data_IF_454233900655
#
_entry.id   IF_454233900655
#
_cell.length_a   1.000
_cell.length_b   1.000
_cell.length_c   1.000
_cell.angle_alpha   90.00
_cell.angle_beta   90.00
_cell.angle_gamma   90.00
#
_symmetry.space_group_name_H-M   'P 1'
#
loop_
_entity.id
_entity.type
_entity.pdbx_description
1 polymer ?
#
# COMPACT_ATOMS: atom_id res chain seq x y z
N UNK A 1 -8.38 13.66 -23.83
CA UNK A 1 -8.16 12.49 -22.98
C UNK A 1 -7.26 12.00 -23.24
N UNK A 2 -6.14 12.33 -22.12
CA UNK A 2 -5.16 11.10 -22.55
C UNK A 2 -5.02 9.96 -21.97
N UNK A 3 -4.11 9.19 -22.20
CA UNK A 3 -3.91 7.62 -21.77
C UNK A 3 -4.01 7.49 -20.14
N UNK A 4 -3.16 8.45 -19.79
CA UNK A 4 -3.23 8.29 -18.10
C UNK A 4 -4.35 9.02 -17.36
N UNK A 5 -5.34 9.86 -18.23
CA UNK A 5 -6.37 10.23 -17.71
C UNK A 5 -7.50 9.04 -18.04
N UNK A 6 -7.52 8.22 -18.91
CA UNK A 6 -8.57 6.76 -19.48
C UNK A 6 -7.98 5.90 -18.21
N UNK A 7 -6.62 5.58 -18.46
CA UNK A 7 -6.63 4.65 -17.21
C UNK A 7 -6.68 4.50 -15.67
N UNK A 8 -6.71 6.32 -14.98
CA UNK A 8 -6.55 6.26 -14.12
C UNK A 8 -8.29 6.60 -13.65
N UNK A 9 -9.23 7.23 -14.40
CA UNK A 9 -10.71 7.51 -14.26
C UNK A 9 -11.52 6.66 -14.62
N UNK A 10 -10.83 5.55 -15.50
CA UNK A 10 -11.67 4.21 -15.93
C UNK A 10 -11.74 3.04 -15.42
N UNK A 11 -10.58 3.10 -15.47
CA UNK A 11 -9.86 2.12 -15.03
C UNK A 11 -9.78 1.58 -13.65
N UNK A 12 -8.47 2.58 -13.18
CA UNK A 12 -8.03 2.18 -12.20
C UNK A 12 -9.16 2.62 -10.90
N UNK A 13 -10.31 3.98 -11.20
CA UNK A 13 -11.22 4.51 -10.40
C UNK A 13 -12.39 3.29 -10.05
N UNK A 14 -12.63 2.45 -10.93
CA UNK A 14 -13.93 1.66 -10.53
C UNK A 14 -13.35 0.27 -9.99
N UNK A 15 -11.98 0.19 -10.70
CA UNK A 15 -11.65 -0.88 -9.93
C UNK A 15 -10.94 -0.79 -8.31
N UNK A 16 -10.96 0.25 -7.91
CA UNK A 16 -10.23 0.81 -6.59
C UNK A 16 -12.12 0.81 -5.71
N UNK A 17 -12.93 1.09 -6.43
CA UNK A 17 -13.83 1.60 -5.69
C UNK A 17 -15.20 -0.21 -5.59
N UNK A 18 -14.78 -1.53 -6.45
CA UNK A 18 -15.36 -2.30 -6.31
C UNK A 18 -14.63 -3.06 -5.57
N UNK A 19 -13.32 -3.61 -5.47
CA UNK A 19 -12.38 -4.38 -5.39
C UNK A 19 -11.45 -3.96 -4.29
N UNK A 20 -11.55 -2.50 -3.81
CA UNK A 20 -10.34 -2.41 -3.42
C UNK A 20 -10.83 -2.17 -1.74
N UNK A 21 -9.63 -2.61 -1.11
CA UNK A 21 -9.71 -2.75 0.71
C UNK A 21 -9.56 -1.26 1.58
N UNK A 22 -10.67 -0.98 1.72
CA UNK A 22 -10.47 0.36 2.82
C UNK A 22 -9.29 0.74 3.59
N UNK A 23 -8.65 1.82 3.63
CA UNK A 23 -7.17 2.09 4.45
C UNK A 23 -7.46 3.23 4.59
N UNK A 24 -7.05 3.43 5.82
CA UNK A 24 -6.48 4.83 6.43
C UNK A 24 -4.94 5.09 6.00
N UNK A 25 -4.70 6.11 5.08
CA UNK A 25 -2.86 6.24 4.92
C UNK A 25 -2.66 7.66 5.94
N UNK A 26 -1.53 7.48 6.40
CA UNK A 26 -0.79 8.47 6.95
C UNK A 26 0.58 8.63 6.70
N UNK A 27 0.74 9.97 6.19
CA UNK A 27 1.82 10.35 5.53
C UNK A 27 2.57 10.78 7.07
N UNK A 28 4.18 10.80 6.69
CA UNK A 28 4.57 11.04 7.57
C UNK A 28 4.82 12.93 8.53
N UNK A 29 4.35 13.22 7.32
CA UNK A 29 4.05 14.83 7.32
C UNK A 29 2.43 14.90 6.73
N UNK A 30 1.29 15.80 8.02
CA UNK A 30 -0.08 15.74 7.64
C UNK A 30 -0.97 15.39 8.50
N UNK A 31 -2.53 14.97 7.54
CA UNK A 31 -3.51 15.00 8.15
C UNK A 31 -3.55 13.50 7.53
N UNK A 32 -4.12 12.30 8.58
CA UNK A 32 -4.77 11.07 7.69
C UNK A 32 -5.97 11.44 7.08
N UNK A 33 -5.97 10.47 5.88
CA UNK A 33 -7.23 10.57 4.84
C UNK A 33 -7.72 8.77 4.73
N UNK A 34 -8.62 8.53 4.12
CA UNK A 34 -8.75 7.28 3.42
C UNK A 34 -8.73 7.51 1.97
N UNK A 35 -7.96 6.35 1.64
CA UNK A 35 -7.79 5.39 0.17
C UNK A 35 -8.20 4.03 -0.01
N UNK A 36 -8.83 4.06 -1.20
CA UNK A 36 -9.32 2.28 -1.57
C UNK A 36 -7.95 1.74 -2.33
N UNK A 37 -7.18 0.72 -1.79
CA UNK A 37 -6.10 -0.36 -2.53
C UNK A 37 -6.46 -1.92 -2.62
N UNK A 38 -5.58 -2.36 -3.71
CA UNK A 38 -5.82 -3.79 -3.78
C UNK A 38 -4.65 -4.26 -3.10
N UNK A 39 -5.01 -4.61 -1.40
CA UNK A 39 -4.14 -5.28 -0.26
C UNK A 39 -3.47 -6.66 -0.70
N UNK A 40 -2.45 -6.92 -0.81
CA UNK A 40 -2.03 -8.07 -1.18
C UNK A 40 -1.00 -8.63 0.76
N UNK A 41 -1.87 -9.10 1.10
CA UNK A 41 -1.02 -9.67 2.86
C UNK A 41 -0.18 -10.93 2.58
N UNK A 42 1.28 -10.08 3.02
CA UNK A 42 2.40 -11.23 3.65
C UNK A 42 1.84 -12.71 4.54
N UNK A 43 2.61 -13.60 3.84
CA UNK A 43 2.57 -14.64 4.71
C UNK A 43 3.55 -14.59 5.48
N UNK A 44 3.65 -14.94 6.56
CA UNK A 44 4.71 -15.22 7.72
C UNK A 44 4.74 -15.90 7.72
N UNK A 45 5.84 -17.03 7.37
CA UNK A 45 5.91 -18.55 7.92
C UNK A 45 6.80 -18.51 9.52
N UNK A 46 6.87 -19.07 10.71
CA UNK A 46 7.67 -19.41 11.10
C UNK A 46 8.92 -20.62 11.12
N UNK A 47 10.16 -20.18 11.28
CA UNK A 47 10.96 -21.17 10.93
C UNK A 47 11.34 -22.47 12.10
N UNK A 48 10.69 -23.40 11.44
CA UNK A 48 10.21 -24.44 12.56
C UNK A 48 12.03 -24.96 13.70
N UNK A 49 13.09 -24.31 12.59
CA UNK A 49 14.25 -24.53 13.43
C UNK A 49 14.92 -23.56 15.01
N UNK A 50 14.35 -22.32 14.02
CA UNK A 50 15.41 -21.37 14.96
C UNK A 50 14.12 -20.58 15.55
N UNK A 51 12.76 -20.35 15.23
CA UNK A 51 11.84 -20.09 15.92
C UNK A 51 12.06 -18.13 15.44
N UNK A 52 12.26 -17.97 14.49
CA UNK A 52 12.00 -16.95 13.58
C UNK A 52 11.74 -16.60 12.51
N UNK A 53 10.75 -15.08 12.54
CA UNK A 53 9.72 -15.14 11.60
C UNK A 53 10.56 -14.76 10.46
N UNK A 54 10.03 -15.91 9.50
CA UNK A 54 10.41 -15.39 8.15
C UNK A 54 9.71 -14.79 7.17
N UNK A 55 9.47 -13.93 6.53
CA UNK A 55 8.57 -13.54 5.97
C UNK A 55 9.17 -14.06 4.48
N UNK A 56 8.36 -14.89 3.95
CA UNK A 56 8.16 -15.82 2.94
C UNK A 56 7.34 -14.47 1.57
N UNK A 57 6.93 -13.73 1.86
CA UNK A 57 6.17 -12.66 0.70
C UNK A 57 5.43 -11.31 1.45
N UNK A 58 6.47 -10.22 0.72
CA UNK A 58 6.77 -9.04 1.05
C UNK A 58 5.31 -8.47 1.20
N UNK A 59 4.31 -7.19 2.45
CA UNK A 59 3.26 -7.23 1.93
C UNK A 59 3.15 -6.31 0.99
N UNK A 60 2.29 -5.88 0.30
CA UNK A 60 2.43 -4.73 -0.88
C UNK A 60 0.80 -4.25 -0.84
N UNK A 61 0.63 -2.78 -1.75
CA UNK A 61 -0.94 -2.16 -1.55
C UNK A 61 -0.75 -1.60 -3.10
N UNK A 62 -1.66 -2.11 -3.85
CA UNK A 62 -2.00 -1.27 -5.37
C UNK A 62 -2.26 -0.43 -4.76
N UNK A 63 -2.28 0.76 -5.63
CA UNK A 63 -2.65 1.89 -5.42
C UNK A 63 -2.78 2.47 -6.55
N UNK A 64 -4.07 3.79 -6.44
CA UNK A 64 -4.36 4.67 -7.65
C UNK A 64 -3.98 6.26 -7.04
N UNK A 65 -3.15 6.73 -7.73
CA UNK A 65 -2.34 7.95 -7.19
C UNK A 65 -3.31 9.43 -6.91
N UNK A 66 -4.14 9.51 -7.78
CA UNK A 66 -5.15 10.39 -8.27
C UNK A 66 -5.76 10.23 -6.55
N UNK A 67 -6.07 9.32 -5.74
CA UNK A 67 -6.78 9.25 -4.05
C UNK A 67 -5.34 10.06 -3.34
N UNK A 68 -4.10 10.54 -3.91
CA UNK A 68 -3.40 10.81 -2.86
C UNK A 68 -3.61 12.49 -2.92
N UNK A 69 -3.59 13.36 -2.12
CA UNK A 69 -3.11 14.73 -2.19
C UNK A 69 -1.66 15.09 -2.56
N UNK A 70 -1.23 14.31 -1.78
CA UNK A 70 0.38 13.99 -1.82
C UNK A 70 1.03 13.22 -2.18
N UNK A 71 1.73 12.76 -3.09
CA UNK A 71 1.91 11.46 -3.93
C UNK A 71 2.81 10.75 -2.44
N UNK A 72 2.82 9.51 -2.46
CA UNK A 72 3.05 8.54 -1.10
C UNK A 72 4.61 8.34 -1.53
N UNK A 73 5.01 8.60 -0.05
CA UNK A 73 6.71 8.37 0.30
C UNK A 73 7.04 7.28 1.37
N UNK A 74 8.21 6.46 1.24
CA UNK A 74 8.99 6.42 2.19
C UNK A 74 8.67 6.66 3.85
N UNK A 75 8.51 5.77 4.53
CA UNK A 75 8.54 6.07 6.06
C UNK A 75 6.29 6.18 6.13
N UNK A 76 5.97 6.87 5.47
CA UNK A 76 4.28 6.84 5.11
C UNK A 76 3.81 5.30 5.82
N UNK A 77 2.91 5.37 6.58
CA UNK A 77 2.16 4.60 7.36
C UNK A 77 0.58 4.68 6.40
N UNK A 78 0.11 2.94 6.80
CA UNK A 78 -1.29 3.06 6.74
C UNK A 78 -1.56 1.79 7.60
N UNK A 79 -2.89 1.97 7.34
CA UNK A 79 -4.07 0.94 8.34
C UNK A 79 -4.74 0.08 7.61
N UNK A 80 -5.34 -0.81 7.41
CA UNK A 80 -5.86 -2.09 7.05
C UNK A 80 -7.48 -1.88 7.76
N UNK A 81 -8.41 -0.92 7.21
CA UNK A 81 -9.41 -0.61 8.22
C UNK A 81 -10.51 -2.38 8.67
N UNK A 82 -10.04 -2.61 7.53
CA UNK A 82 -11.28 -4.11 8.38
C UNK A 82 -10.58 -5.32 8.98
N UNK A 83 -8.93 -4.74 9.29
CA UNK A 83 -8.37 -5.90 10.20
C UNK A 83 -7.72 -5.03 11.12
N UNK A 84 -6.96 -4.23 11.12
CA UNK A 84 -6.75 -3.15 12.15
C UNK A 84 -4.99 -3.26 11.89
N UNK A 85 -4.90 -3.50 11.10
CA UNK A 85 -3.09 -3.90 10.66
C UNK A 85 -2.68 -2.52 10.41
N UNK A 86 -1.31 -2.42 10.84
CA UNK A 86 -0.84 -1.25 10.36
C UNK A 86 1.00 -1.55 9.85
N UNK A 87 1.14 -1.14 9.21
CA UNK A 87 2.03 -1.37 7.76
C UNK A 87 2.95 0.22 7.67
N UNK A 88 4.42 0.21 7.42
CA UNK A 88 5.06 1.43 7.25
C UNK A 88 5.51 1.42 5.36
N UNK A 89 5.21 2.09 4.86
CA UNK A 89 5.69 1.92 3.31
C UNK A 89 7.05 2.01 3.33
N UNK A 90 8.00 0.82 2.47
CA UNK A 90 9.04 0.83 2.28
C UNK A 90 9.37 1.12 1.23
N UNK A 91 8.87 1.30 -0.21
CA UNK A 91 8.98 1.58 -1.18
C UNK A 91 7.70 2.19 -1.93
N UNK A 92 7.99 2.78 -3.00
CA UNK A 92 6.91 3.28 -3.98
C UNK A 92 7.78 2.89 -5.23
N UNK A 93 6.40 2.25 -5.68
CA UNK A 93 6.78 2.18 -7.17
C UNK A 93 5.65 2.44 -8.23
N UNK A 94 5.63 3.79 -8.55
CA UNK A 94 4.83 4.23 -9.47
C UNK A 94 5.23 3.76 -11.22
N UNK A 95 3.47 3.80 -11.28
CA UNK A 95 4.01 3.01 -12.71
C UNK A 95 3.38 3.96 -14.13
N UNK A 96 3.48 5.74 -13.61
CA UNK A 96 3.76 6.38 -14.75
C UNK A 96 1.87 7.16 -14.72
N UNK A 97 1.26 5.81 -14.54
CA UNK A 97 0.17 5.77 -16.11
C UNK A 97 -1.01 6.10 -14.54
N UNK A 98 -1.00 6.80 -13.45
CA UNK A 98 -1.75 6.71 -12.45
C UNK A 98 -1.93 5.57 -11.30
N UNK A 99 -1.35 4.54 -11.59
CA UNK A 99 -1.28 3.18 -10.72
C UNK A 99 0.31 3.21 -9.76
N UNK A 100 0.38 2.82 -9.19
CA UNK A 100 1.29 2.39 -8.28
C UNK A 100 1.44 0.86 -7.21
N UNK A 101 2.56 0.46 -6.81
CA UNK A 101 2.99 -0.13 -5.82
C UNK A 101 3.82 0.20 -4.75
N UNK A 102 2.68 0.69 -3.77
CA UNK A 102 3.63 0.51 -2.36
C UNK A 102 4.17 -1.09 -1.67
N UNK A 103 5.06 -1.52 -1.37
CA UNK A 103 6.42 -2.37 -1.04
C UNK A 103 6.02 -1.94 0.76
N UNK A 104 5.47 -2.87 1.69
CA UNK A 104 5.42 -2.78 3.22
C UNK A 104 6.32 -3.52 4.04
N UNK A 105 6.27 -2.57 4.99
CA UNK A 105 7.70 -3.23 5.97
C UNK A 105 6.46 -3.45 7.35
N UNK A 106 6.60 -4.43 8.63
CA UNK A 106 6.27 -3.92 9.88
C UNK A 106 6.89 -2.61 10.47
N UNK A 107 6.14 -2.05 10.92
CA UNK A 107 6.94 -0.85 11.37
C UNK A 107 7.33 -0.98 12.66
N UNK A 108 8.66 0.12 12.37
CA UNK A 108 9.83 0.07 12.67
C UNK A 108 10.94 -1.18 12.30
N UNK A 109 10.34 -1.60 11.70
CA UNK A 109 11.57 -2.94 11.44
C UNK A 109 12.69 -2.25 10.47
N UNK A 110 13.65 -1.71 10.93
CA UNK A 110 14.96 -1.87 10.55
C UNK A 110 15.68 -2.91 9.45
N UNK A 111 16.26 -2.55 8.20
CA UNK A 111 16.65 -3.92 7.58
C UNK A 111 18.32 -3.89 8.52
N UNK A 112 18.44 -5.34 9.17
CA UNK A 112 19.62 -5.99 9.55
C UNK A 112 20.60 -6.34 8.68
#
# INVERSE_FOLDING_TARGET
MDWDDIVDGKILGPLMAQFGTAITYMPIDGGSFQITGAYDKAFFGVDPVTGSTVVTQQPTVGIQVSQFPVEPQQYDTLMINKTGEQWQVREVHLDGHGGGRLMLNVIGQTDV
#
